data_IF_765830187355
#
_entry.id   IF_765830187355
#
_cell.length_a   1.000
_cell.length_b   1.000
_cell.length_c   1.000
_cell.angle_alpha   90.00
_cell.angle_beta   90.00
_cell.angle_gamma   90.00
#
_symmetry.space_group_name_H-M   'P 1'
#
loop_
_entity.id
_entity.type
_entity.pdbx_description
1 polymer ?
#
# COMPACT_ATOMS: atom_id res chain seq x y z
N UNK A 1 2.56 -13.36 -0.42
CA UNK A 1 1.58 -14.35 0.03
C UNK A 1 1.04 -13.26 1.46
N UNK A 2 0.44 -13.70 1.93
CA UNK A 2 -0.76 -13.03 3.11
C UNK A 2 -0.08 -13.92 4.13
N UNK A 3 -0.41 -13.46 5.90
CA UNK A 3 -0.10 -14.02 6.65
C UNK A 3 -0.93 -15.04 6.58
N UNK A 4 -1.94 -14.89 6.26
CA UNK A 4 -3.69 -16.34 6.37
C UNK A 4 -2.57 -17.45 5.41
N UNK A 5 -2.55 -17.09 3.98
CA UNK A 5 -2.17 -18.20 3.53
C UNK A 5 -0.61 -18.74 4.04
N UNK A 6 0.67 -18.15 4.36
CA UNK A 6 1.31 -18.74 4.81
C UNK A 6 1.15 -19.96 6.10
N UNK A 7 0.42 -19.59 6.83
CA UNK A 7 -0.23 -19.77 7.99
C UNK A 7 -1.07 -21.53 7.71
N UNK A 8 -1.79 -21.25 6.63
CA UNK A 8 -3.21 -22.67 6.26
C UNK A 8 -2.89 -23.08 5.08
N UNK A 9 -1.37 -22.96 4.62
CA UNK A 9 -0.98 -23.36 3.21
C UNK A 9 -1.60 -23.62 2.45
N UNK A 10 -2.66 -22.20 2.00
CA UNK A 10 -3.27 -22.53 1.14
C UNK A 10 -3.31 -22.21 -0.28
N UNK A 11 -3.44 -21.63 -1.08
CA UNK A 11 -3.38 -21.38 -2.76
C UNK A 11 -3.38 -20.06 -2.95
N UNK A 12 -2.85 -18.77 -3.54
CA UNK A 12 -3.47 -17.55 -3.36
C UNK A 12 -4.59 -17.70 -3.97
N UNK A 13 -5.27 -18.30 -4.93
CA UNK A 13 -6.55 -17.69 -5.36
C UNK A 13 -7.64 -18.16 -4.05
N UNK A 14 -7.78 -19.14 -3.52
CA UNK A 14 -8.21 -19.35 -2.91
C UNK A 14 -7.87 -18.72 -1.45
N UNK A 15 -6.93 -17.83 -1.18
CA UNK A 15 -6.44 -16.73 0.09
C UNK A 15 -7.34 -15.73 -0.74
N UNK A 16 -7.35 -15.13 -1.67
CA UNK A 16 -8.08 -14.20 -1.98
C UNK A 16 -9.64 -14.03 -1.50
N UNK A 17 -10.51 -15.40 -2.23
CA UNK A 17 -11.55 -16.19 -1.77
C UNK A 17 -12.35 -15.75 -0.77
N UNK A 18 -11.18 -15.84 -0.07
CA UNK A 18 -11.64 -16.13 1.63
C UNK A 18 -11.47 -15.04 2.08
N UNK A 19 -10.93 -14.06 2.04
CA UNK A 19 -10.79 -12.58 2.45
C UNK A 19 -11.84 -12.15 1.22
N UNK A 20 -12.13 -12.09 0.61
CA UNK A 20 -13.54 -11.51 0.33
C UNK A 20 -14.58 -11.46 1.00
N UNK A 21 -14.84 -13.01 1.31
CA UNK A 21 -15.90 -13.61 1.84
C UNK A 21 -15.97 -13.20 3.06
N UNK A 22 -14.54 -13.01 4.37
CA UNK A 22 -14.71 -12.75 5.57
C UNK A 22 -14.48 -11.10 5.63
N UNK A 23 -13.92 -10.37 4.19
CA UNK A 23 -14.25 -8.95 5.19
C UNK A 23 -15.88 -8.62 4.28
N UNK A 24 -16.57 -9.29 3.59
CA UNK A 24 -18.28 -9.31 3.63
C UNK A 24 -19.19 -9.48 5.03
N UNK A 25 -18.32 -10.49 5.18
CA UNK A 25 -18.99 -10.68 6.73
C UNK A 25 -18.76 -10.12 8.01
N UNK A 26 -18.03 -9.63 8.46
CA UNK A 26 -17.68 -8.93 9.03
C UNK A 26 -17.71 -6.94 8.86
N UNK A 27 -17.92 -7.02 7.50
CA UNK A 27 -19.04 -5.43 6.67
C UNK A 27 -20.15 -5.67 7.50
N UNK A 28 -20.73 -7.06 6.83
CA UNK A 28 -21.97 -6.96 7.80
C UNK A 28 -22.71 -7.27 9.02
N UNK A 29 -21.28 -8.02 9.93
CA UNK A 29 -21.90 -7.65 11.01
C UNK A 29 -21.80 -6.46 11.42
N UNK A 30 -20.74 -5.57 11.23
CA UNK A 30 -20.44 -4.27 11.48
C UNK A 30 -21.46 -3.20 11.25
N UNK A 31 -22.36 -3.60 10.04
CA UNK A 31 -23.51 -3.02 9.52
C UNK A 31 -24.71 -3.29 10.59
N UNK A 32 -25.50 -4.35 10.68
CA UNK A 32 -25.97 -4.61 11.00
C UNK A 32 -25.89 -4.00 13.02
N UNK A 33 -24.71 -4.46 13.66
CA UNK A 33 -24.35 -3.98 14.86
C UNK A 33 -24.54 -2.54 14.90
N UNK A 34 -23.75 -1.67 14.10
CA UNK A 34 -24.30 0.04 13.89
C UNK A 34 -25.43 0.40 13.53
N UNK A 35 -26.36 -0.48 12.97
CA UNK A 35 -27.91 -0.33 12.38
C UNK A 35 -28.87 -0.88 14.01
N UNK A 36 -28.44 -1.20 14.62
CA UNK A 36 -29.88 -1.93 16.06
C UNK A 36 -30.13 -0.99 16.57
N UNK A 37 -31.45 -0.26 16.51
CA UNK A 37 -31.86 0.74 17.10
C UNK A 37 -31.82 0.58 18.54
N UNK A 38 -32.61 -0.82 19.24
CA UNK A 38 -32.37 -1.39 19.94
C UNK A 38 -31.15 -2.54 20.07
N UNK A 39 -30.04 -1.88 20.96
CA UNK A 39 -28.75 -2.55 21.09
C UNK A 39 -28.92 -3.72 21.73
N UNK A 40 -28.16 -4.85 22.13
CA UNK A 40 -27.86 -5.67 22.78
C UNK A 40 -26.78 -5.80 23.31
N UNK A 41 -27.04 -5.42 24.92
CA UNK A 41 -27.14 -4.94 26.21
C UNK A 41 -27.51 -3.97 26.74
N UNK A 42 -27.14 -3.44 27.62
CA UNK A 42 -28.25 -2.33 28.67
C UNK A 42 -26.68 -1.29 27.76
N UNK A 43 -28.16 0.05 27.99
CA UNK A 43 -27.29 1.46 27.27
C UNK A 43 -26.60 2.20 28.22
N UNK A 44 -25.59 2.62 27.78
CA UNK A 44 -24.29 3.61 28.71
C UNK A 44 -24.71 4.52 27.73
N UNK A 45 -25.31 5.43 27.95
CA UNK A 45 -25.44 7.06 27.58
C UNK A 45 -24.06 7.52 27.76
N UNK A 46 -23.07 7.67 27.01
CA UNK A 46 -22.07 8.81 27.08
C UNK A 46 -22.13 10.06 26.22
N UNK A 47 -22.63 11.12 26.98
CA UNK A 47 -23.56 12.38 26.76
C UNK A 47 -22.66 13.44 25.82
N UNK A 48 -21.81 12.70 25.30
CA UNK A 48 -20.64 14.37 24.05
C UNK A 48 -21.13 13.84 23.05
N UNK A 49 -21.47 13.25 22.41
CA UNK A 49 -22.20 12.93 20.79
C UNK A 49 -23.33 12.07 20.69
N UNK A 50 -24.64 12.58 21.51
CA UNK A 50 -25.74 11.86 21.50
C UNK A 50 -25.64 10.27 20.33
N UNK A 51 -24.57 9.74 20.62
CA UNK A 51 -24.34 8.45 20.62
C UNK A 51 -25.15 7.74 21.74
N UNK A 52 -26.17 6.54 21.64
CA UNK A 52 -26.04 5.54 22.94
C UNK A 52 -25.17 4.73 22.13
N UNK A 53 -24.50 4.34 23.74
CA UNK A 53 -23.08 3.11 23.69
C UNK A 53 -23.84 1.78 24.02
N UNK A 54 -24.36 1.28 23.33
CA UNK A 54 -24.76 -0.23 23.60
C UNK A 54 -23.37 -1.34 24.50
N UNK A 55 -23.54 -2.01 24.91
CA UNK A 55 -22.43 -2.80 25.53
C UNK A 55 -21.91 -4.11 24.70
N UNK A 56 -22.70 -4.54 23.87
CA UNK A 56 -22.41 -5.27 22.89
C UNK A 56 -22.25 -4.98 21.37
N UNK A 57 -23.30 -4.36 21.00
CA UNK A 57 -23.35 -4.05 19.38
C UNK A 57 -22.41 -2.82 19.49
N UNK A 58 -21.77 -1.84 19.93
CA UNK A 58 -20.74 -0.97 19.83
C UNK A 58 -19.48 -1.36 19.86
N UNK A 59 -18.88 -2.24 20.68
CA UNK A 59 -17.72 -3.24 20.40
C UNK A 59 -17.89 -3.94 18.96
N UNK A 60 -18.90 -4.33 18.56
CA UNK A 60 -19.18 -5.41 17.59
C UNK A 60 -19.13 -4.47 16.12
N UNK A 61 -19.70 -3.89 16.13
CA UNK A 61 -19.73 -2.64 14.79
C UNK A 61 -18.27 -1.87 14.90
N UNK A 62 -17.46 -1.72 16.00
CA UNK A 62 -15.93 -1.06 16.00
C UNK A 62 -15.01 -2.37 15.15
N UNK A 63 -15.06 -3.76 16.27
CA UNK A 63 -14.43 -4.74 15.94
C UNK A 63 -14.30 -4.95 14.56
N UNK A 64 -15.56 -5.34 14.26
CA UNK A 64 -16.34 -5.77 12.92
C UNK A 64 -15.44 -4.89 11.47
N UNK A 65 -15.55 -3.46 11.76
CA UNK A 65 -15.07 -2.31 11.29
C UNK A 65 -13.46 -2.71 10.96
N UNK A 66 -12.99 -2.76 11.83
CA UNK A 66 -11.22 -2.87 12.10
C UNK A 66 -11.13 -4.62 11.09
N UNK A 67 -11.48 -5.39 11.52
CA UNK A 67 -11.53 -6.61 10.84
C UNK A 67 -11.79 -6.68 9.37
N UNK A 68 -12.90 -6.07 9.06
CA UNK A 68 -13.00 -6.02 7.62
C UNK A 68 -12.17 -4.89 6.82
N UNK A 69 -11.65 -4.23 7.30
CA UNK A 69 -10.23 -3.33 6.67
C UNK A 69 -9.10 -4.25 6.85
N UNK A 70 -8.98 -5.23 7.94
CA UNK A 70 -7.52 -5.75 7.91
C UNK A 70 -7.39 -6.81 7.35
N UNK A 71 -8.96 -7.52 6.31
CA UNK A 71 -9.05 -8.04 5.55
C UNK A 71 -8.96 -7.87 4.12
N UNK A 72 -9.55 -6.59 3.89
CA UNK A 72 -9.20 -5.69 2.48
C UNK A 72 -7.79 -5.35 1.91
N UNK A 73 -7.17 -4.87 3.40
CA UNK A 73 -5.47 -4.39 3.05
C UNK A 73 -4.68 -5.68 3.35
N UNK A 74 -4.89 -7.23 3.74
CA UNK A 74 -4.45 -8.13 3.04
C UNK A 74 -4.78 -8.29 1.92
N UNK A 75 -5.56 -8.36 1.35
CA UNK A 75 -6.31 -8.86 0.32
C UNK A 75 -5.29 -7.54 -1.10
N UNK A 76 -5.61 -6.44 -1.01
CA UNK A 76 -4.98 -5.38 -1.97
C UNK A 76 -3.39 -4.96 -1.28
N UNK A 77 -3.22 -5.75 -0.67
CA UNK A 77 -1.52 -4.96 0.03
C UNK A 77 -0.62 -4.30 -0.90
N UNK A 78 -0.61 -4.59 -2.05
CA UNK A 78 0.20 -3.98 -3.17
C UNK A 78 0.00 -2.68 -3.89
N UNK A 79 -1.38 -2.21 -3.37
CA UNK A 79 -2.31 -1.17 -3.80
C UNK A 79 -2.79 -0.38 -2.79
N UNK A 80 -3.01 -0.61 -1.69
CA UNK A 80 -3.30 -0.47 -0.25
C UNK A 80 -3.20 1.01 0.17
N UNK A 81 -2.04 1.92 -0.26
CA UNK A 81 -2.08 3.06 -0.85
C UNK A 81 -3.65 3.77 -0.76
N UNK A 82 -3.87 3.43 -2.05
CA UNK A 82 -5.10 3.98 -2.86
C UNK A 82 -6.17 3.33 -2.02
N UNK A 83 -6.18 2.13 -1.48
CA UNK A 83 -7.34 1.82 -0.29
C UNK A 83 -7.15 3.25 1.40
N UNK A 84 -6.07 3.68 1.64
CA UNK A 84 -6.20 4.55 2.34
C UNK A 84 -7.28 5.67 1.98
N UNK A 85 -6.70 6.52 0.46
CA UNK A 85 -7.48 7.06 0.07
C UNK A 85 -8.92 7.07 0.03
N UNK A 86 -9.37 5.88 -0.36
CA UNK A 86 -11.13 5.76 -0.40
C UNK A 86 -11.45 5.58 0.65
N UNK A 87 -10.73 5.29 2.21
CA UNK A 87 -11.11 4.96 3.15
C UNK A 87 -11.46 6.55 3.72
N UNK A 88 -10.51 7.67 3.67
CA UNK A 88 -10.39 9.10 4.00
C UNK A 88 -11.53 9.55 3.00
N UNK A 89 -11.61 9.64 1.62
CA UNK A 89 -13.09 10.07 0.71
C UNK A 89 -14.35 9.76 1.74
N UNK A 90 -14.31 8.18 1.84
CA UNK A 90 -15.27 7.97 2.48
C UNK A 90 -15.92 8.55 4.07
N UNK A 91 -14.73 9.00 4.37
CA UNK A 91 -14.84 9.72 6.18
C UNK A 91 -15.03 11.28 5.94
N UNK A 92 -14.68 11.62 4.48
CA UNK A 92 -14.36 13.03 4.80
C UNK A 92 -16.18 13.43 4.37
N UNK A 93 -16.19 12.63 3.38
CA UNK A 93 -17.70 12.74 2.53
C UNK A 93 -19.08 12.34 3.48
N UNK A 94 -18.55 11.24 4.50
CA UNK A 94 -19.72 11.27 5.33
C UNK A 94 -20.03 12.58 6.49
N UNK A 95 -18.81 12.62 6.91
CA UNK A 95 -18.76 14.07 8.28
C UNK A 95 -19.14 15.26 7.06
N UNK A 96 -19.12 15.17 6.18
CA UNK A 96 -19.23 16.70 4.97
C UNK A 96 -20.70 16.46 4.86
N UNK A 97 -21.39 15.25 4.38
CA UNK A 97 -23.05 15.43 4.30
C UNK A 97 -23.51 15.46 5.98
N UNK A 98 -23.22 15.13 6.91
CA UNK A 98 -23.83 14.69 7.91
C UNK A 98 -23.99 16.49 8.51
N UNK A 99 -22.81 16.93 8.53
CA UNK A 99 -22.73 18.43 8.77
C UNK A 99 -23.50 19.33 7.85
N UNK A 100 -23.51 19.13 6.41
CA UNK A 100 -24.43 19.79 5.76
C UNK A 100 -25.81 19.57 5.71
N UNK A 101 -26.84 18.49 6.58
CA UNK A 101 -27.80 18.15 6.64
C UNK A 101 -28.08 18.17 7.79
N UNK A 102 -27.14 17.77 8.69
CA UNK A 102 -27.69 18.10 10.57
C UNK A 102 -27.42 19.50 10.79
N UNK A 103 -26.36 20.06 10.48
CA UNK A 103 -25.56 21.11 11.75
C UNK A 103 -26.43 22.79 10.56
N UNK A 104 -27.10 22.49 9.45
CA UNK A 104 -27.21 23.55 8.86
C UNK A 104 -28.00 24.71 9.75
N UNK A 105 -29.21 24.68 10.87
CA UNK A 105 -29.77 25.26 11.18
C UNK A 105 -28.36 26.01 12.16
N UNK A 106 -27.36 25.68 12.69
CA UNK A 106 -26.37 25.94 13.91
C UNK A 106 -25.40 27.33 13.37
N UNK A 107 -25.64 27.53 11.77
CA UNK A 107 -25.00 28.68 11.55
C UNK A 107 -24.09 28.26 10.17
N UNK A 108 -23.73 29.31 9.45
CA UNK A 108 -23.22 29.07 8.42
C UNK A 108 -21.62 28.85 8.26
N UNK A 109 -20.90 28.54 9.27
CA UNK A 109 -19.85 28.22 9.91
C UNK A 109 -19.64 26.59 9.44
N UNK A 110 -20.65 26.23 9.91
CA UNK A 110 -20.78 24.34 9.50
C UNK A 110 -21.01 24.20 8.02
N UNK A 111 -21.85 25.02 7.38
CA UNK A 111 -21.85 25.13 5.54
C UNK A 111 -20.61 25.22 4.99
N UNK A 112 -19.56 26.12 5.47
CA UNK A 112 -18.47 26.26 5.57
C UNK A 112 -17.61 25.11 5.61
N UNK A 113 -17.50 24.80 6.95
CA UNK A 113 -16.71 23.48 6.74
C UNK A 113 -17.54 22.14 6.06
N UNK A 114 -18.39 22.15 5.94
CA UNK A 114 -19.16 20.38 4.67
C UNK A 114 -18.56 20.75 3.63
N UNK A 115 -18.65 22.06 2.89
CA UNK A 115 -18.20 21.97 1.70
C UNK A 115 -16.51 21.89 1.72
N UNK A 116 -15.81 22.59 2.42
CA UNK A 116 -14.61 22.25 2.33
C UNK A 116 -13.74 20.75 2.58
N UNK A 117 -14.88 19.77 3.52
CA UNK A 117 -14.72 18.35 3.52
C UNK A 117 -14.79 17.62 2.13
N UNK A 118 -16.42 17.99 1.55
CA UNK A 118 -16.41 17.71 0.49
C UNK A 118 -15.56 17.73 -0.88
N UNK A 119 -14.82 19.03 -0.93
CA UNK A 119 -13.53 19.17 -1.71
C UNK A 119 -12.60 18.55 -1.60
N UNK A 120 -12.20 18.52 -0.03
CA UNK A 120 -11.16 17.47 0.28
C UNK A 120 -11.24 16.21 0.00
N UNK A 121 -12.31 15.87 -0.33
CA UNK A 121 -12.76 14.21 -1.00
C UNK A 121 -12.70 13.88 -2.14
N UNK A 122 -13.03 14.94 -2.77
CA UNK A 122 -13.04 14.88 -4.58
C UNK A 122 -11.47 14.80 -4.69
N UNK A 123 -10.93 16.15 -3.89
CA UNK A 123 -9.67 16.34 -4.40
C UNK A 123 -8.52 14.95 -3.65
N UNK A 124 -8.94 14.26 -2.80
CA UNK A 124 -8.27 12.64 -2.54
C UNK A 124 -8.60 12.09 -3.46
N UNK A 125 -9.52 11.84 -4.41
CA UNK A 125 -9.78 10.79 -5.34
C UNK A 125 -9.52 11.49 -6.59
N UNK A 126 -8.97 12.67 -6.76
CA UNK A 126 -8.81 13.18 -7.89
C UNK A 126 -6.97 12.59 -7.68
N UNK A 127 -6.36 12.73 -6.50
CA UNK A 127 -5.07 12.18 -6.22
C UNK A 127 -4.77 10.55 -6.83
N UNK A 128 -5.40 10.12 -6.34
CA UNK A 128 -5.97 8.53 -6.58
C UNK A 128 -5.92 8.07 -7.90
N UNK A 129 -6.88 8.77 -8.74
CA UNK A 129 -6.78 9.17 -10.47
C UNK A 129 -5.74 9.03 -10.72
N UNK A 130 -4.42 9.84 -10.00
CA UNK A 130 -3.02 10.54 -10.93
C UNK A 130 -2.35 9.33 -10.24
N UNK A 131 -2.14 8.77 -9.25
CA UNK A 131 -1.23 7.82 -9.05
C UNK A 131 -1.69 6.42 -9.49
N UNK A 132 -2.89 6.37 -9.71
CA UNK A 132 -2.90 4.86 -10.65
C UNK A 132 -2.62 5.09 -12.20
N UNK A 133 -3.17 6.25 -12.51
CA UNK A 133 -2.50 6.30 -14.19
C UNK A 133 -1.06 6.83 -14.13
N UNK A 134 -0.21 6.80 -13.17
CA UNK A 134 0.92 7.20 -13.30
C UNK A 134 1.83 6.26 -12.64
N UNK A 135 0.81 5.03 -12.32
CA UNK A 135 1.58 3.93 -12.14
C UNK A 135 1.45 3.07 -13.40
N UNK A 136 0.40 3.33 -14.19
CA UNK A 136 -0.37 2.54 -15.42
C UNK A 136 1.02 3.07 -16.43
N UNK A 137 1.60 4.41 -16.39
CA UNK A 137 2.26 5.12 -17.58
C UNK A 137 3.52 4.73 -17.37
N UNK A 138 4.36 4.36 -15.84
CA UNK A 138 5.56 3.71 -16.04
C UNK A 138 5.45 2.40 -16.15
N UNK A 139 4.70 1.31 -16.00
CA UNK A 139 4.55 -0.22 -16.65
C UNK A 139 4.54 -0.26 -17.83
N UNK A 140 3.60 0.96 -18.87
CA UNK A 140 3.55 0.87 -20.18
C UNK A 140 5.13 1.32 -20.85
N UNK A 141 5.23 2.36 -20.30
CA UNK A 141 6.92 2.64 -20.24
C UNK A 141 7.66 0.96 -20.71
N UNK A 142 7.60 0.77 -19.88
CA UNK A 142 8.80 -0.42 -19.17
C UNK A 142 8.58 -1.80 -19.82
N UNK A 143 6.90 -1.44 -20.44
CA UNK A 143 6.47 -2.58 -21.00
C UNK A 143 5.08 -2.52 -22.31
N UNK A 144 5.80 -1.83 -23.01
CA UNK A 144 4.61 -1.47 -24.46
C UNK A 144 4.06 -2.43 -25.02
N UNK A 145 4.47 -4.05 -24.66
CA UNK A 145 3.47 -4.92 -25.78
C UNK A 145 2.26 -5.19 -24.75
N UNK A 146 2.06 -4.86 -23.91
CA UNK A 146 1.01 -5.01 -22.84
C UNK A 146 -0.19 -4.06 -22.39
N UNK A 147 0.18 -3.08 -23.50
CA UNK A 147 -1.10 -1.62 -22.90
C UNK A 147 -2.51 -2.10 -23.54
N UNK A 148 -2.48 -2.72 -24.26
CA UNK A 148 -4.05 -3.28 -24.80
C UNK A 148 -4.71 -4.25 -23.61
N UNK A 149 -3.44 -4.75 -22.46
CA UNK A 149 -4.06 -5.36 -21.40
C UNK A 149 -4.48 -4.41 -20.39
N UNK A 150 -3.76 -3.55 -20.42
CA UNK A 150 -4.14 -2.65 -19.36
C UNK A 150 -4.95 -1.55 -19.36
N UNK A 151 -5.72 -1.63 -20.20
CA UNK A 151 -6.68 -1.00 -20.24
C UNK A 151 -8.19 -0.77 -19.04
N UNK A 152 -8.23 -0.12 -18.33
CA UNK A 152 -8.64 0.64 -17.24
C UNK A 152 -10.25 0.89 -17.21
N UNK A 153 -10.74 0.69 -18.30
CA UNK A 153 -12.11 1.11 -18.72
C UNK A 153 -12.85 1.94 -18.14
N UNK A 154 -14.00 1.93 -17.70
CA UNK A 154 -15.00 3.20 -17.03
C UNK A 154 -14.63 3.13 -15.43
N UNK A 155 -13.20 2.65 -14.90
CA UNK A 155 -13.28 2.41 -13.65
C UNK A 155 -13.15 3.71 -13.14
N UNK A 156 -12.77 4.57 -13.47
CA UNK A 156 -12.63 5.97 -13.49
C UNK A 156 -14.00 6.53 -12.90
N UNK A 157 -14.92 6.53 -13.80
CA UNK A 157 -16.65 6.54 -13.64
C UNK A 157 -16.82 6.18 -11.95
N UNK A 158 -16.33 5.16 -11.53
CA UNK A 158 -17.13 4.17 -10.27
C UNK A 158 -16.31 5.79 -9.28
N UNK A 159 -15.31 6.58 -9.08
CA UNK A 159 -15.14 7.59 -8.34
C UNK A 159 -15.92 8.23 -7.66
N UNK A 160 -17.04 9.31 -9.44
CA UNK A 160 -17.48 10.17 -8.47
C UNK A 160 -19.04 8.87 -8.26
N UNK A 161 -19.78 8.13 -8.51
CA UNK A 161 -20.62 7.25 -8.20
C UNK A 161 -20.24 6.79 -7.12
N UNK A 162 -19.04 6.87 -5.92
CA UNK A 162 -18.96 6.41 -4.99
C UNK A 162 -18.98 7.69 -4.25
N UNK A 163 -18.77 8.71 -4.32
CA UNK A 163 -18.99 9.81 -3.72
C UNK A 163 -20.32 10.25 -3.70
N UNK A 164 -21.41 9.82 -5.08
CA UNK A 164 -22.66 10.14 -5.15
C UNK A 164 -23.35 9.23 -4.33
N UNK A 165 -23.46 8.10 -4.15
CA UNK A 165 -23.42 6.82 -3.48
C UNK A 165 -23.28 7.10 -1.78
N UNK A 166 -22.50 7.89 -1.26
CA UNK A 166 -21.78 7.98 -0.31
C UNK A 166 -22.45 9.55 0.15
N UNK A 167 -22.95 10.27 -0.38
CA UNK A 167 -23.39 11.25 0.05
C UNK A 167 -24.82 10.79 0.01
N UNK A 168 -25.99 10.49 -0.39
CA UNK A 168 -27.11 9.67 -0.34
C UNK A 168 -27.52 8.72 0.51
N UNK A 169 -25.73 7.83 0.75
CA UNK A 169 -25.90 7.33 2.07
C UNK A 169 -25.85 7.80 3.57
N UNK A 170 -25.35 8.82 3.45
CA UNK A 170 -25.30 9.65 4.79
C UNK A 170 -26.27 10.88 4.77
N UNK A 171 -27.07 10.93 3.65
CA UNK A 171 -28.48 12.19 3.70
C UNK A 171 -29.53 11.17 4.21
N UNK A 172 -29.72 9.57 3.81
CA UNK A 172 -30.60 9.17 4.52
C UNK A 172 -30.79 8.53 5.97
N UNK A 173 -29.13 8.76 6.58
CA UNK A 173 -28.55 8.72 7.91
C UNK A 173 -29.08 9.74 8.69
N UNK A 174 -28.94 10.85 8.21
CA UNK A 174 -29.24 11.95 8.59
C UNK A 174 -30.79 12.12 9.04
N UNK A 175 -31.56 11.99 7.79
CA UNK A 175 -33.04 12.00 8.09
C UNK A 175 -33.42 11.20 9.02
N UNK A 176 -32.58 9.58 9.16
CA UNK A 176 -33.17 8.85 9.92
C UNK A 176 -32.64 9.19 11.44
N UNK A 177 -31.73 10.09 11.49
CA UNK A 177 -31.24 10.19 13.07
C UNK A 177 -31.78 11.50 13.44
N UNK A 178 -32.42 12.32 12.07
CA UNK A 178 -33.10 13.84 12.92
C UNK A 178 -34.91 12.88 12.97
N UNK A 179 -35.05 11.91 13.01
CA UNK A 179 -36.55 11.28 12.38
C UNK A 179 -37.48 12.18 11.56
N UNK A 180 -36.95 12.54 10.70
CA UNK A 180 -38.02 13.12 9.48
C UNK A 180 -37.84 12.89 8.21
N UNK A 181 -38.53 13.19 7.65
CA UNK A 181 -39.34 12.67 6.10
C UNK A 181 -38.06 13.85 5.47
N UNK A 182 -37.08 12.82 4.62
CA UNK A 182 -36.63 14.11 3.39
C UNK A 182 -36.97 13.46 1.91
N UNK A 183 -37.04 14.75 1.11
CA UNK A 183 -37.27 14.38 -0.15
C UNK A 183 -37.05 13.71 -1.12
N UNK A 184 -36.09 12.45 -0.39
CA UNK A 184 -35.95 10.82 -1.55
C UNK A 184 -36.15 9.73 -0.64
N UNK A 185 -36.75 10.31 0.68
CA UNK A 185 -36.78 8.94 1.64
C UNK A 185 -37.71 8.13 1.69
N UNK A 186 -38.87 8.73 0.96
CA UNK A 186 -40.24 7.90 1.14
C UNK A 186 -40.88 6.68 2.43
N UNK A 187 -40.64 7.34 3.30
CA UNK A 187 -40.30 6.93 4.80
C UNK A 187 -39.46 5.21 5.15
N UNK A 188 -38.58 5.38 4.52
CA UNK A 188 -37.54 3.95 4.10
C UNK A 188 -36.46 4.57 4.60
N UNK A 189 -35.64 5.81 5.43
CA UNK A 189 -34.86 6.23 5.57
C UNK A 189 -33.40 5.09 5.74
N UNK A 190 -33.99 4.07 7.34
CA UNK A 190 -33.55 2.96 7.56
C UNK A 190 -33.01 2.18 6.58
N UNK A 191 -33.60 1.47 5.68
CA UNK A 191 -33.74 0.55 4.70
C UNK A 191 -32.53 1.32 3.63
N UNK A 192 -33.13 2.85 3.52
CA UNK A 192 -32.30 3.69 2.59
C UNK A 192 -30.85 3.45 2.59
N UNK A 193 -30.47 3.98 3.87
CA UNK A 193 -29.13 3.92 4.19
C UNK A 193 -28.25 2.33 4.60
N UNK A 194 -29.21 1.54 4.54
CA UNK A 194 -28.34 -0.39 4.52
C UNK A 194 -27.87 -0.49 3.13
N UNK A 195 -28.94 -0.08 2.03
CA UNK A 195 -28.93 -0.65 0.84
C UNK A 195 -27.72 0.50 0.14
N UNK A 196 -27.47 1.65 0.56
CA UNK A 196 -26.44 2.33 -0.12
C UNK A 196 -25.30 1.44 0.57
N UNK A 197 -25.14 1.86 1.56
CA UNK A 197 -23.83 0.99 2.17
C UNK A 197 -23.63 -0.19 2.41
N UNK A 198 -24.54 -1.27 1.61
CA UNK A 198 -24.14 -2.34 0.86
C UNK A 198 -23.61 -2.01 -0.81
N UNK A 199 -24.10 -1.10 -1.02
CA UNK A 199 -23.58 -0.76 -2.52
C UNK A 199 -22.36 -0.10 -2.46
N UNK A 200 -22.03 0.84 -1.71
CA UNK A 200 -20.90 1.60 -1.18
C UNK A 200 -19.57 0.13 -1.10
N UNK A 201 -19.95 -0.89 -0.18
CA UNK A 201 -18.61 -2.08 -0.08
C UNK A 201 -18.74 -2.15 -1.08
N UNK A 202 -19.67 -2.85 -1.91
CA UNK A 202 -19.64 -3.55 -3.75
C UNK A 202 -18.73 -2.41 -4.57
N UNK A 203 -18.78 -1.36 -4.45
CA UNK A 203 -18.03 -0.44 -5.34
C UNK A 203 -16.88 -0.36 -5.17
N UNK A 204 -16.26 -0.01 -3.72
CA UNK A 204 -14.99 0.29 -3.13
C UNK A 204 -14.35 -1.83 -3.43
N UNK A 205 -14.57 -3.01 -3.39
CA UNK A 205 -14.14 -3.86 -3.66
C UNK A 205 -13.77 -3.69 -5.22
N UNK A 206 -14.67 -3.18 -6.34
CA UNK A 206 -14.52 -3.17 -7.44
C UNK A 206 -13.47 -1.94 -8.04
N UNK A 207 -13.47 -1.10 -7.45
CA UNK A 207 -12.48 -0.22 -7.45
C UNK A 207 -11.35 -0.04 -7.00
N UNK A 208 -10.99 -1.28 -5.74
CA UNK A 208 -9.61 -1.66 -5.50
C UNK A 208 -9.08 -2.64 -6.51
N UNK A 209 -9.94 -3.87 -6.67
CA UNK A 209 -10.02 -5.06 -7.39
C UNK A 209 -9.32 -4.53 -8.94
N UNK A 210 -9.81 -3.89 -9.46
CA UNK A 210 -9.29 -3.46 -11.15
C UNK A 210 -8.34 -3.45 -11.19
N UNK A 211 -7.02 -2.33 -10.57
CA UNK A 211 -6.14 -1.44 -10.09
C UNK A 211 -5.13 -3.00 -9.90
N UNK A 212 -5.49 -3.59 -8.97
CA UNK A 212 -4.83 -5.03 -8.33
C UNK A 212 -4.73 -6.06 -9.57
N UNK A 213 -5.81 -6.40 -10.15
CA UNK A 213 -5.75 -7.44 -11.09
C UNK A 213 -4.87 -7.14 -12.33
N UNK A 214 -4.77 -5.35 -12.79
CA UNK A 214 -4.29 -5.42 -13.67
C UNK A 214 -2.62 -5.24 -13.81
N UNK A 215 -2.38 -4.72 -11.96
CA UNK A 215 -1.08 -4.02 -11.87
C UNK A 215 -0.31 -5.36 -10.86
N UNK A 216 -1.14 -6.42 -10.37
CA UNK A 216 -0.51 -7.63 -9.32
C UNK A 216 0.65 -8.28 -9.96
N UNK A 217 1.12 -8.45 -11.05
CA UNK A 217 1.51 -9.43 -11.66
C UNK A 217 2.88 -8.56 -12.08
N UNK A 218 3.03 -7.04 -12.26
CA UNK A 218 4.15 -5.93 -12.92
C UNK A 218 4.40 -5.92 -11.24
N UNK A 219 3.70 -5.31 -10.15
CA UNK A 219 4.41 -5.10 -8.73
C UNK A 219 4.81 -6.08 -8.38
N UNK A 220 4.15 -7.91 -8.34
CA UNK A 220 5.09 -8.98 -8.30
C UNK A 220 6.58 -8.67 -9.15
N UNK A 221 6.63 -8.40 -9.66
CA UNK A 221 8.20 -8.69 -10.32
C UNK A 221 9.00 -7.72 -9.95
N UNK A 222 8.57 -5.95 -10.14
CA UNK A 222 9.17 -5.56 -9.51
C UNK A 222 9.87 -5.60 -7.91
N UNK A 223 9.36 -6.39 -6.95
CA UNK A 223 9.07 -6.76 -5.93
C UNK A 223 10.13 -8.03 -5.59
N UNK A 224 10.18 -8.85 -6.64
CA UNK A 224 10.75 -10.13 -6.39
C UNK A 224 12.13 -9.63 -7.01
N UNK A 225 12.24 -8.63 -8.17
CA UNK A 225 13.59 -8.36 -8.86
C UNK A 225 14.37 -7.48 -7.67
N UNK A 226 13.54 -6.38 -6.82
CA UNK A 226 14.02 -5.74 -5.74
C UNK A 226 14.75 -6.88 -4.67
N UNK A 227 13.96 -7.64 -4.08
CA UNK A 227 14.49 -8.62 -3.47
C UNK A 227 15.75 -9.59 -3.73
N UNK A 228 15.61 -9.93 -5.02
CA UNK A 228 16.40 -10.46 -5.65
C UNK A 228 18.40 -10.00 -6.12
N UNK A 229 18.15 -8.62 -6.22
CA UNK A 229 18.91 -7.64 -6.27
C UNK A 229 19.38 -6.87 -4.78
N UNK A 230 18.62 -6.33 -3.62
CA UNK A 230 18.82 -6.63 -1.96
C UNK A 230 19.60 -7.95 -1.93
N UNK A 231 19.27 -9.31 -1.72
CA UNK A 231 19.78 -10.44 -1.56
C UNK A 231 21.03 -10.40 -2.29
N UNK A 232 21.07 -10.60 -3.29
CA UNK A 232 22.57 -10.09 -4.33
C UNK A 232 23.71 -8.84 -3.40
N UNK A 233 22.83 -7.79 -3.18
CA UNK A 233 23.47 -6.49 -2.65
C UNK A 233 23.99 -6.99 -0.88
N UNK A 234 23.15 -7.81 -0.71
CA UNK A 234 23.83 -8.38 0.81
C UNK A 234 24.84 -9.54 1.04
N UNK A 235 25.06 -10.28 -0.23
CA UNK A 235 25.82 -11.13 -0.58
C UNK A 235 27.25 -10.38 -1.35
N UNK A 236 27.04 -9.25 -1.53
CA UNK A 236 28.08 -8.47 -2.24
C UNK A 236 28.88 -7.98 -1.11
N UNK A 237 28.00 -7.86 -0.35
CA UNK A 237 28.68 -6.68 1.22
C UNK A 237 29.07 -7.81 2.54
N UNK A 238 28.97 -8.78 2.45
CA UNK A 238 29.43 -9.96 3.28
C UNK A 238 30.95 -10.32 3.60
N UNK A 239 31.52 -10.14 4.42
CA UNK A 239 33.12 -10.63 4.15
C UNK A 239 33.14 -11.93 3.99
N UNK A 240 34.21 -12.46 2.80
CA UNK A 240 33.95 -13.82 2.87
C UNK A 240 34.93 -14.79 3.75
N UNK A 241 35.78 -14.26 4.80
CA UNK A 241 35.94 -14.98 5.86
C UNK A 241 35.05 -15.26 7.50
N UNK A 242 34.04 -14.00 7.21
CA UNK A 242 33.38 -14.45 8.74
C UNK A 242 31.57 -14.12 8.46
N UNK A 243 31.73 -14.20 7.38
CA UNK A 243 29.97 -13.23 6.64
C UNK A 243 28.95 -12.36 7.61
N UNK A 244 30.01 -11.65 8.18
CA UNK A 244 29.58 -10.56 8.50
C UNK A 244 28.93 -9.68 7.25
N UNK A 245 28.42 -8.25 7.87
CA UNK A 245 28.32 -7.37 6.81
C UNK A 245 29.70 -5.91 7.01
N UNK A 246 30.44 -6.01 5.78
CA UNK A 246 31.30 -4.99 5.35
C UNK A 246 31.11 -3.95 4.50
N UNK A 247 31.99 -2.80 4.73
CA UNK A 247 31.92 -1.28 4.31
C UNK A 247 32.24 -1.67 2.98
N UNK A 248 31.04 -0.95 1.96
CA UNK A 248 31.35 -0.61 1.15
C UNK A 248 32.43 0.35 0.96
N UNK A 249 33.48 0.16 0.22
CA UNK A 249 34.71 1.28 -0.24
C UNK A 249 34.89 1.59 -1.95
N UNK A 250 34.76 2.71 -2.09
CA UNK A 250 35.06 2.64 -3.71
C UNK A 250 36.47 4.01 -3.95
N UNK A 251 37.06 3.17 -5.02
CA UNK A 251 38.01 3.63 -6.03
C UNK A 251 37.81 4.19 -6.92
N UNK A 252 38.22 5.38 -7.06
CA UNK A 252 38.36 5.65 -9.16
C UNK A 252 39.45 5.02 -9.18
N UNK A 253 39.36 4.86 -10.52
CA UNK A 253 41.13 4.02 -11.16
C UNK A 253 42.17 5.34 -11.46
N UNK A 254 43.11 4.99 -11.49
CA UNK A 254 44.01 6.12 -11.66
C UNK A 254 44.41 6.56 -13.11
N UNK A 255 43.89 5.73 -14.20
CA UNK A 255 44.36 5.82 -15.56
C UNK A 255 42.93 6.36 -15.95
N UNK A 256 41.75 5.96 -16.07
CA UNK A 256 40.49 5.89 -16.70
C UNK A 256 39.44 7.02 -16.27
N UNK A 257 39.70 7.17 -14.68
CA UNK A 257 38.49 7.60 -13.77
C UNK A 257 37.48 6.99 -13.31
N UNK A 258 37.30 5.35 -13.72
CA UNK A 258 36.24 4.16 -13.73
C UNK A 258 36.15 4.12 -12.37
N UNK A 259 34.86 4.79 -11.68
CA UNK A 259 34.65 3.66 -9.84
C UNK A 259 34.75 2.54 -10.37
N UNK A 260 35.74 1.94 -9.20
CA UNK A 260 35.47 0.40 -8.46
C UNK A 260 35.44 0.31 -7.27
N UNK A 261 34.44 -0.80 -7.49
CA UNK A 261 34.15 -1.09 -5.67
C UNK A 261 35.17 -2.37 -5.05
N UNK A 262 35.52 -1.78 -3.88
CA UNK A 262 36.16 -2.96 -2.86
C UNK A 262 35.00 -3.10 -1.56
N UNK A 263 35.14 -3.78 -0.48
CA UNK A 263 34.61 -4.49 0.29
C UNK A 263 35.79 -4.26 1.77
N UNK A 264 35.02 -3.53 2.82
CA UNK A 264 36.53 -3.42 4.11
C UNK A 264 35.63 -4.54 5.04
N UNK A 265 36.39 -5.23 5.74
CA UNK A 265 35.37 -6.01 6.56
C UNK A 265 36.54 -5.10 8.33
N UNK A 266 35.58 -4.38 9.16
CA UNK A 266 36.23 -3.59 9.74
C UNK A 266 37.03 -5.58 11.53
N UNK A 267 35.98 -6.22 11.01
CA UNK A 267 36.27 -6.87 12.25
C UNK A 267 37.62 -7.85 12.23
N UNK A 268 37.96 -8.06 10.50
CA UNK A 268 38.78 -8.84 9.98
C UNK A 268 40.22 -8.20 9.47
N UNK A 269 39.82 -7.28 9.63
CA UNK A 269 40.68 -6.17 8.96
C UNK A 269 40.91 -6.18 7.38
N UNK A 270 39.69 -6.98 6.54
CA UNK A 270 40.71 -7.34 5.08
C UNK A 270 39.52 -7.02 4.54
N UNK A 271 40.14 -5.88 3.26
CA UNK A 271 39.69 -6.49 2.16
C UNK A 271 38.97 -7.14 1.18
N UNK A 272 37.93 -7.26 0.41
CA UNK A 272 37.40 -8.37 -0.87
C UNK A 272 37.42 -7.36 -1.83
N UNK A 273 37.38 -7.68 -2.51
CA UNK A 273 37.37 -7.46 -3.72
C UNK A 273 37.15 -8.36 -5.11
N UNK A 274 36.23 -7.85 -5.94
CA UNK A 274 35.26 -8.52 -6.83
C UNK A 274 36.87 -9.02 -8.43
N UNK A 275 36.68 -10.76 -8.37
CA UNK A 275 37.32 -11.22 -9.25
C UNK A 275 37.11 -10.75 -10.58
N UNK A 276 38.02 -9.76 -11.72
CA UNK A 276 37.66 -9.85 -13.17
C UNK A 276 37.27 -10.88 -13.57
N UNK A 277 37.31 -12.36 -13.55
CA UNK A 277 36.84 -12.98 -14.43
C UNK A 277 35.51 -13.75 -14.34
N UNK A 278 35.42 -13.92 -12.84
CA UNK A 278 34.03 -14.33 -12.39
C UNK A 278 33.87 -13.92 -11.66
N UNK A 279 33.52 -12.56 -11.17
CA UNK A 279 32.66 -11.66 -10.56
C UNK A 279 32.77 -11.83 -9.58
N UNK A 280 33.24 -13.02 -8.60
CA UNK A 280 32.58 -13.81 -6.65
C UNK A 280 33.97 -12.61 -6.30
N UNK A 281 33.60 -12.13 -5.09
CA UNK A 281 34.52 -11.85 -4.02
C UNK A 281 35.75 -12.93 -3.62
N UNK A 282 36.94 -12.08 -3.60
CA UNK A 282 37.99 -12.79 -3.19
C UNK A 282 38.90 -11.75 -2.32
N UNK A 283 39.35 -12.64 -1.48
CA UNK A 283 40.39 -11.78 -0.49
C UNK A 283 41.40 -11.07 -1.23
N UNK A 284 42.01 -9.82 -1.09
CA UNK A 284 43.05 -8.85 -2.06
C UNK A 284 44.42 -10.17 -1.28
N UNK A 285 45.04 -10.40 -2.66
CA UNK A 285 46.44 -10.68 -2.48
C UNK A 285 46.08 -12.46 -2.36
N UNK A 286 45.35 -12.74 -3.23
CA UNK A 286 44.87 -14.42 -2.44
C UNK A 286 44.56 -15.17 -3.99
N UNK A 287 44.48 -16.30 -4.21
CA UNK A 287 44.56 -16.61 -5.30
C UNK A 287 42.23 -17.52 -5.67
N UNK A 288 41.85 -16.88 -6.18
CA UNK A 288 40.50 -17.32 -6.64
C UNK A 288 40.00 -18.45 -6.66
N UNK A 289 39.67 -18.79 -5.83
CA UNK A 289 39.07 -20.16 -5.37
C UNK A 289 38.40 -21.33 -6.71
N UNK A 290 37.85 -20.46 -7.54
CA UNK A 290 36.94 -20.95 -8.54
C UNK A 290 37.50 -21.26 -9.96
N UNK A 291 38.36 -20.21 -9.76
CA UNK A 291 38.93 -19.26 -11.30
C UNK A 291 40.84 -19.56 -11.42
N UNK A 292 41.33 -19.84 -10.04
CA UNK A 292 42.99 -19.82 -9.85
C UNK A 292 43.74 -18.54 -10.12
N UNK A 293 42.86 -17.75 -10.32
CA UNK A 293 43.93 -16.46 -11.23
C UNK A 293 44.51 -15.74 -9.61
N UNK A 294 45.38 -15.38 -9.59
CA UNK A 294 46.25 -14.38 -8.69
C UNK A 294 45.64 -13.09 -8.87
N UNK A 295 45.14 -12.40 -7.88
CA UNK A 295 44.70 -11.24 -7.78
C UNK A 295 45.24 -10.35 -6.42
N UNK A 296 46.51 -9.82 -7.49
CA UNK A 296 47.73 -9.27 -6.67
C UNK A 296 47.17 -7.72 -6.47
N UNK A 297 46.06 -7.41 -6.69
CA UNK A 297 45.79 -6.09 -6.93
C UNK A 297 44.28 -6.02 -7.02
N UNK A 298 43.66 -4.55 -7.04
CA UNK A 298 43.06 -4.14 -7.85
C UNK A 298 42.41 -3.80 -9.01
N UNK A 299 42.27 -4.74 -10.30
CA UNK A 299 41.96 -4.60 -11.40
C UNK A 299 40.85 -3.57 -12.09
N UNK A 300 41.13 -2.31 -12.71
CA UNK A 300 39.97 -1.78 -13.23
C UNK A 300 39.22 -2.76 -14.33
N UNK A 301 37.97 -2.71 -14.53
CA UNK A 301 37.73 -3.78 -15.92
C UNK A 301 37.36 -3.26 -17.12
N UNK A 302 37.55 -1.48 -17.09
CA UNK A 302 37.79 -1.38 -18.30
C UNK A 302 38.90 -0.68 -18.79
N UNK A 303 40.15 -0.51 -18.26
CA UNK A 303 41.50 -0.28 -19.00
C UNK A 303 42.53 -1.51 -18.58
N UNK A 304 41.71 -2.69 -17.38
CA UNK A 304 42.71 -3.53 -17.16
C UNK A 304 43.99 -3.19 -16.24
N UNK A 305 44.07 -1.70 -15.73
CA UNK A 305 45.07 -1.36 -15.19
C UNK A 305 44.93 -2.43 -13.69
N UNK A 306 46.37 -2.64 -12.69
CA UNK A 306 46.21 -3.80 -12.06
C UNK A 306 47.11 -2.44 -11.29
N UNK A 307 46.58 -2.37 -9.94
CA UNK A 307 47.41 -1.59 -8.83
C UNK A 307 47.18 -1.98 -7.35
N UNK A 308 47.95 -2.17 -6.07
CA UNK A 308 47.82 -1.91 -4.92
C UNK A 308 46.81 -1.25 -4.60
N UNK A 309 46.29 -1.13 -3.22
CA UNK A 309 45.22 -0.56 -2.58
C UNK A 309 46.01 1.40 -2.40
N UNK A 310 47.38 1.23 -2.14
CA UNK A 310 48.04 2.16 -2.22
C UNK A 310 48.05 3.34 -3.21
N UNK A 311 48.02 3.05 -4.33
CA UNK A 311 47.93 3.50 -5.78
C UNK A 311 46.42 3.92 -6.04
N UNK A 312 45.55 2.85 -5.88
CA UNK A 312 43.91 3.58 -5.90
C UNK A 312 43.50 4.48 -4.61
N UNK A 313 44.26 4.88 -4.25
CA UNK A 313 43.88 5.87 -3.47
C UNK A 313 44.62 6.89 -3.10
N UNK A 314 45.43 7.44 -4.11
CA UNK A 314 45.67 8.78 -4.40
C UNK A 314 45.67 9.45 -5.12
N UNK A 315 44.11 9.32 -5.79
CA UNK A 315 43.20 10.06 -5.79
C UNK A 315 42.03 10.44 -5.18
N UNK A 316 42.12 9.71 -4.30
CA UNK A 316 41.17 10.59 -2.75
C UNK A 316 41.46 11.12 -2.34
N UNK A 317 41.91 11.72 -2.24
CA UNK A 317 42.78 13.11 -1.18
C UNK A 317 42.61 14.45 -1.57
#
# INVERSE_FOLDING_TARGET
>A
MGVIGKQLNLDRKTEEIILVALSACFFLISLIAGYKENGIGGDLVIPMIGMEIHLISTPMWIIGGLLCIMCLQQRYHSIWTNGIWLLAAYFLTAMGTILFFVMYDFGYWWYLTAVVLLLLALSMLYWMILEVYTLRSRIVDAYPEEEERMEMGEWALLLPAFILITIISYYYYSKWFLNEEGWFTFGMATNGYLITQIIIFGIVNYIMYRPHEVFKKYIQETEYDRVETTNLLDKKNQCVKCNNIAEERRYDCPECGEMERSVFCNICEIHSISCYNCSNLILLGERCTECDVENEGITCIRCSFKGGIREWAVNNG
#
